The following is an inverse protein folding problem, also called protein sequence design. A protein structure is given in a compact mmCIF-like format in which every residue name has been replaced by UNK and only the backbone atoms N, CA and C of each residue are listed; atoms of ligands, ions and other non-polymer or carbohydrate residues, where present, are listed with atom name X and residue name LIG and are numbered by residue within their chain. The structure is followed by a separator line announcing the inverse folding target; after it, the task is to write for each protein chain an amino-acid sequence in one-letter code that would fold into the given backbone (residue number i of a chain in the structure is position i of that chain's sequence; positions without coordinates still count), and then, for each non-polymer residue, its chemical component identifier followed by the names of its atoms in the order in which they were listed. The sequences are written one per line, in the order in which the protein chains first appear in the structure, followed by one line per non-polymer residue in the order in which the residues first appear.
data_IF_074975311607
#
_entry.id   IF_074975311607
#
_cell.length_a   1.000
_cell.length_b   1.000
_cell.length_c   1.000
_cell.angle_alpha   90.00
_cell.angle_beta   90.00
_cell.angle_gamma   90.00
#
_symmetry.space_group_name_H-M   'P 1'
#
loop_
_entity.id
_entity.type
_entity.pdbx_description
1 polymer ?
#
# COMPACT_ATOMS: atom_id res chain seq x y z
N UNK A 1 -48.09 33.85 38.56
CA UNK A 1 -48.21 33.86 37.14
C UNK A 1 -46.92 32.96 36.34
N UNK A 2 -46.75 31.79 36.05
CA UNK A 2 -45.34 31.70 35.38
C UNK A 2 -46.01 31.00 34.62
N UNK A 3 -45.74 31.44 32.73
CA UNK A 3 -45.86 31.01 31.37
C UNK A 3 -44.60 30.01 30.81
N UNK A 4 -44.40 28.76 31.17
CA UNK A 4 -43.62 27.75 30.60
C UNK A 4 -44.25 27.84 29.41
N UNK A 5 -44.18 28.53 28.51
CA UNK A 5 -44.34 27.67 27.15
C UNK A 5 -43.97 25.96 26.76
N UNK A 6 -44.74 25.44 26.34
CA UNK A 6 -44.14 23.62 26.00
C UNK A 6 -43.14 23.72 24.88
N UNK A 7 -42.02 23.47 24.53
CA UNK A 7 -41.22 23.35 23.47
C UNK A 7 -41.77 22.31 22.55
N UNK A 8 -42.23 22.42 21.67
CA UNK A 8 -42.73 22.51 20.28
C UNK A 8 -42.34 20.83 20.08
N UNK A 9 -42.98 19.76 19.91
CA UNK A 9 -42.60 18.57 19.56
C UNK A 9 -42.37 17.90 18.43
N UNK A 10 -41.18 19.30 17.66
CA UNK A 10 -40.79 19.02 15.90
C UNK A 10 -39.42 18.48 16.35
N UNK A 11 -39.24 17.23 16.98
CA UNK A 11 -37.80 17.02 17.33
C UNK A 11 -37.83 15.22 17.16
N UNK A 12 -39.09 14.89 16.31
CA UNK A 12 -39.09 13.69 15.99
C UNK A 12 -37.70 13.61 15.16
N UNK A 13 -36.59 12.61 15.27
CA UNK A 13 -35.66 12.25 14.63
C UNK A 13 -36.49 11.71 13.37
N UNK A 14 -36.31 12.48 12.67
CA UNK A 14 -36.65 12.26 11.34
C UNK A 14 -35.71 10.97 10.24
N UNK A 15 -35.87 10.01 10.69
CA UNK A 15 -34.74 8.86 9.63
C UNK A 15 -34.79 9.79 8.20
N UNK A 16 -35.40 10.45 7.85
CA UNK A 16 -35.97 11.14 6.40
C UNK A 16 -34.42 12.18 6.85
N UNK A 17 -34.33 12.69 7.71
CA UNK A 17 -32.89 13.88 7.64
C UNK A 17 -31.79 13.00 7.37
N UNK A 18 -32.12 11.83 8.28
CA UNK A 18 -30.46 10.88 7.92
C UNK A 18 -30.03 11.06 6.35
N UNK A 19 -31.25 10.50 5.40
CA UNK A 19 -30.79 10.60 4.35
C UNK A 19 -30.44 12.00 3.25
N UNK A 20 -30.82 13.24 4.19
CA UNK A 20 -30.33 14.11 3.89
C UNK A 20 -28.57 15.12 3.89
N UNK A 21 -27.97 14.23 4.39
CA UNK A 21 -26.79 14.79 5.21
C UNK A 21 -25.76 14.38 3.72
N UNK A 22 -24.87 15.66 3.98
CA UNK A 22 -24.35 15.25 2.29
C UNK A 22 -23.09 14.38 2.56
N UNK A 23 -23.30 13.12 1.25
CA UNK A 23 -22.57 11.31 1.34
C UNK A 23 -21.04 11.85 2.09
N UNK A 24 -20.01 13.13 2.37
CA UNK A 24 -18.52 13.21 3.00
C UNK A 24 -19.10 13.00 4.78
N UNK A 25 -20.26 13.15 5.42
CA UNK A 25 -20.55 12.58 6.55
C UNK A 25 -21.05 11.69 6.80
N UNK A 26 -21.27 10.66 5.73
CA UNK A 26 -21.38 9.23 6.04
C UNK A 26 -20.28 8.63 5.48
N UNK A 27 -19.85 9.03 4.41
CA UNK A 27 -18.23 8.17 3.73
C UNK A 27 -17.59 7.88 5.31
N UNK A 28 -17.18 6.84 5.14
CA UNK A 28 -16.20 6.21 6.10
C UNK A 28 -14.93 7.46 6.11
N UNK A 29 -14.20 7.62 7.18
CA UNK A 29 -12.84 8.54 6.90
C UNK A 29 -11.92 7.77 6.33
N UNK A 30 -11.63 8.91 5.25
CA UNK A 30 -10.14 8.01 4.17
C UNK A 30 -9.60 7.16 4.49
N UNK A 31 -9.82 5.91 4.72
CA UNK A 31 -9.11 5.17 5.12
C UNK A 31 -7.25 4.73 5.26
N UNK A 32 -7.26 5.62 6.02
CA UNK A 32 -6.00 5.87 6.25
C UNK A 32 -4.97 4.30 6.48
N UNK A 33 -5.62 3.66 7.38
CA UNK A 33 -5.25 2.43 7.81
C UNK A 33 -5.30 1.34 6.76
N UNK A 34 -5.86 1.15 6.04
CA UNK A 34 -6.03 0.00 4.61
C UNK A 34 -4.91 0.46 3.68
N UNK A 35 -4.50 1.79 3.14
CA UNK A 35 -3.60 2.26 2.82
C UNK A 35 -2.34 2.19 3.46
N UNK A 36 -1.73 2.38 4.60
CA UNK A 36 -0.64 2.10 5.15
C UNK A 36 -0.47 0.84 5.69
N UNK A 37 -1.24 0.18 5.68
CA UNK A 37 -1.24 -1.28 5.84
C UNK A 37 -1.00 -2.11 4.71
N UNK A 38 -1.47 -1.79 3.42
CA UNK A 38 -1.08 -1.78 1.96
C UNK A 38 0.00 -1.91 1.51
N UNK A 39 0.61 -0.37 1.57
CA UNK A 39 2.33 0.15 1.69
C UNK A 39 2.92 -0.91 2.16
N UNK A 40 3.00 -1.17 4.11
CA UNK A 40 3.90 -1.91 4.57
C UNK A 40 3.53 -3.23 3.93
N UNK A 41 2.62 -3.50 3.33
CA UNK A 41 2.61 -5.91 3.19
C UNK A 41 3.00 -5.35 1.80
N UNK A 42 3.19 -4.76 0.88
CA UNK A 42 3.53 -4.19 -0.25
C UNK A 42 5.36 -4.30 -0.70
N UNK A 43 6.02 -3.12 0.80
CA UNK A 43 7.34 -2.58 0.72
C UNK A 43 7.99 -4.35 1.27
N UNK A 44 7.14 -5.07 2.14
CA UNK A 44 8.08 -6.68 3.16
C UNK A 44 7.60 -7.49 1.75
N UNK A 45 6.65 -7.91 0.85
CA UNK A 45 6.11 -8.55 0.03
C UNK A 45 7.61 -8.17 -1.05
N UNK A 46 7.87 -6.82 -1.56
CA UNK A 46 8.90 -6.96 -2.19
C UNK A 46 10.65 -7.27 -1.91
N UNK A 47 10.27 -6.67 -1.09
CA UNK A 47 11.80 -6.79 -0.40
C UNK A 47 12.23 -8.67 0.26
N UNK A 48 11.09 -9.29 -0.11
CA UNK A 48 11.53 -10.84 0.42
C UNK A 48 11.15 -11.29 -1.28
N UNK A 49 10.39 -10.93 -2.15
CA UNK A 49 10.60 -11.66 -3.63
C UNK A 49 12.13 -11.25 -4.06
N UNK A 50 12.27 -9.46 -3.85
CA UNK A 50 13.31 -9.50 -4.69
C UNK A 50 14.94 -9.69 -4.34
N UNK A 51 15.33 -9.80 -2.55
CA UNK A 51 15.89 -10.84 -2.33
C UNK A 51 16.87 -12.29 -2.92
N UNK A 52 15.29 -13.10 -2.83
CA UNK A 52 14.89 -14.41 -3.27
C UNK A 52 15.28 -14.51 -5.04
N UNK A 53 14.58 -13.26 -5.92
CA UNK A 53 15.20 -13.25 -7.44
C UNK A 53 16.66 -12.96 -7.76
N UNK A 54 17.65 -11.81 -6.83
CA UNK A 54 18.74 -11.79 -6.76
C UNK A 54 19.24 -13.16 -6.27
N UNK A 55 18.88 -13.65 -5.39
CA UNK A 55 19.57 -15.56 -5.04
C UNK A 55 19.42 -16.02 -6.37
N UNK A 56 18.15 -16.30 -6.89
CA UNK A 56 18.11 -17.33 -8.28
C UNK A 56 18.92 -16.84 -9.12
N UNK A 57 19.09 -15.13 -9.68
CA UNK A 57 19.74 -14.45 -10.83
C UNK A 57 21.26 -14.96 -10.35
N UNK A 58 22.03 -15.07 -9.21
CA UNK A 58 23.33 -15.47 -8.78
C UNK A 58 23.47 -17.12 -9.42
N UNK A 59 22.83 -18.16 -8.96
CA UNK A 59 22.57 -19.51 -8.81
C UNK A 59 22.09 -19.90 -10.53
N UNK A 60 21.60 -18.85 -10.92
CA UNK A 60 21.66 -19.21 -12.50
C UNK A 60 22.86 -18.85 -13.50
N UNK A 61 24.25 -17.61 -12.66
CA UNK A 61 25.06 -17.64 -13.74
C UNK A 61 25.75 -18.57 -13.19
N UNK A 62 26.07 -18.96 -11.71
CA UNK A 62 26.78 -20.41 -11.79
C UNK A 62 26.72 -21.36 -12.21
N UNK A 63 25.23 -21.79 -12.46
CA UNK A 63 24.92 -23.40 -12.71
C UNK A 63 25.10 -23.68 -14.51
N UNK A 64 24.98 -22.05 -14.92
CA UNK A 64 24.63 -22.26 -16.42
C UNK A 64 26.07 -23.00 -17.43
N UNK A 65 26.39 -23.33 -18.62
CA UNK A 65 27.52 -23.93 -18.85
C UNK A 65 28.23 -22.67 -19.40
N UNK A 66 29.73 -22.59 -18.62
CA UNK A 66 30.81 -21.93 -19.29
C UNK A 66 30.56 -21.31 -21.13
N UNK A 67 30.64 -22.09 -21.45
CA UNK A 67 29.87 -21.24 -23.15
C UNK A 67 28.46 -20.39 -23.25
N UNK A 68 27.93 -20.52 -22.39
CA UNK A 68 26.73 -20.12 -22.54
C UNK A 68 26.98 -18.50 -22.07
N UNK A 69 28.09 -17.76 -22.81
CA UNK A 69 28.14 -16.10 -22.85
C UNK A 69 26.89 -15.49 -22.34
N UNK A 70 25.99 -15.53 -23.23
CA UNK A 70 25.08 -14.54 -23.57
C UNK A 70 23.94 -14.73 -22.83
N UNK A 71 23.96 -15.97 -21.67
CA UNK A 71 22.83 -16.42 -20.84
C UNK A 71 23.54 -15.72 -19.77
N UNK A 72 24.70 -16.09 -19.35
CA UNK A 72 25.58 -15.84 -18.39
C UNK A 72 25.35 -13.85 -18.13
N UNK A 73 25.65 -13.70 -19.17
CA UNK A 73 25.82 -12.37 -19.24
C UNK A 73 23.82 -11.57 -19.04
N UNK A 74 23.17 -11.95 -19.31
CA UNK A 74 22.17 -12.08 -19.10
C UNK A 74 21.77 -11.90 -17.36
N UNK A 75 21.70 -12.98 -17.10
CA UNK A 75 21.41 -13.23 -15.34
C UNK A 75 22.61 -12.53 -14.51
N UNK A 76 23.74 -11.99 -14.68
CA UNK A 76 24.06 -11.23 -14.31
C UNK A 76 23.42 -10.19 -14.20
N UNK A 77 22.81 -9.28 -15.31
CA UNK A 77 22.17 -8.16 -15.18
C UNK A 77 20.99 -8.15 -14.25
N UNK A 78 20.53 -8.77 -14.65
CA UNK A 78 18.90 -9.47 -13.40
C UNK A 78 19.51 -9.15 -12.01
N UNK A 79 20.88 -9.92 -11.68
CA UNK A 79 21.42 -10.05 -10.36
C UNK A 79 21.52 -8.84 -10.47
N UNK A 80 22.37 -7.92 -11.11
CA UNK A 80 22.02 -6.23 -10.25
C UNK A 80 20.97 -5.69 -10.54
N UNK A 81 19.73 -5.73 -11.53
CA UNK A 81 18.86 -4.94 -11.52
C UNK A 81 17.84 -5.57 -9.86
N UNK A 82 18.04 -7.01 -9.54
CA UNK A 82 16.97 -7.22 -8.12
C UNK A 82 17.74 -6.50 -7.27
N UNK A 83 19.17 -6.16 -7.03
CA UNK A 83 19.71 -5.39 -5.92
C UNK A 83 19.37 -4.31 -6.04
N UNK A 84 19.52 -3.47 -7.22
CA UNK A 84 19.58 -2.13 -6.76
C UNK A 84 17.59 -1.85 -6.39
N UNK A 85 16.75 -2.71 -7.33
CA UNK A 85 15.33 -2.47 -6.55
C UNK A 85 15.06 -3.20 -5.02
N UNK A 86 16.03 -3.98 -4.55
CA UNK A 86 16.11 -4.20 -2.96
C UNK A 86 16.30 -3.43 -2.33
N UNK A 87 17.47 -2.92 -3.08
CA UNK A 87 17.97 -1.26 -1.94
C UNK A 87 16.78 -0.47 -2.36
N UNK A 88 16.56 -0.01 -3.33
CA UNK A 88 14.88 1.19 -3.02
C UNK A 88 14.17 0.52 -2.21
N UNK A 89 13.42 -0.60 -2.26
CA UNK A 89 12.60 -0.85 -1.39
C UNK A 89 13.33 -0.90 0.52
N UNK A 90 14.48 -0.86 0.55
CA UNK A 90 15.07 -0.48 1.96
C UNK A 90 14.97 1.03 1.75
N UNK A 91 15.30 1.98 0.91
CA UNK A 91 14.79 3.35 1.36
C UNK A 91 13.72 3.97 1.02
N UNK A 92 12.60 3.32 0.23
CA UNK A 92 11.26 4.32 0.11
C UNK A 92 10.79 4.10 1.47
N UNK A 93 10.35 5.19 2.00
CA UNK A 93 9.37 5.14 3.51
C UNK A 93 8.06 4.97 3.25
N UNK A 94 7.34 4.27 4.72
CA UNK A 94 6.17 3.05 4.77
C UNK A 94 5.56 4.16 4.86
N UNK A 95 4.91 5.25 4.20
CA UNK A 95 3.94 6.84 4.12
C UNK A 95 3.79 6.75 2.73
N UNK A 96 2.53 7.27 2.89
CA UNK A 96 1.22 7.50 1.55
C UNK A 96 2.06 8.53 0.35
N UNK A 97 2.97 9.54 0.91
CA UNK A 97 3.54 10.77 0.87
C UNK A 97 4.68 9.82 -0.11
N UNK A 98 4.85 9.02 0.00
CA UNK A 98 6.50 8.57 -0.47
C UNK A 98 5.67 7.54 -1.60
N UNK A 99 4.89 7.41 -1.37
CA UNK A 99 4.14 5.64 -3.04
C UNK A 99 3.53 6.56 -4.02
N UNK A 100 2.89 7.70 -3.25
CA UNK A 100 1.98 8.77 -4.41
C UNK A 100 3.07 9.58 -5.56
#
# INVERSE_FOLDING_TARGET
MSKDQPIPEHFIMDTQRAMLLPPELKAAPSESLTEQLFIERSLTENRFWLRIMKEHALFLSEGFNRNDKNLIQQVEKFFHLFDHHLQKAFSVPQTVQAVR
#
